data_IF_650720418892
#
_entry.id   IF_650720418892
#
_cell.length_a   1.000
_cell.length_b   1.000
_cell.length_c   1.000
_cell.angle_alpha   90.00
_cell.angle_beta   90.00
_cell.angle_gamma   90.00
#
_symmetry.space_group_name_H-M   'P 1'
#
loop_
_entity.id
_entity.type
_entity.pdbx_description
1 polymer ?
#
# COMPACT_ATOMS: atom_id res chain seq x y z
N UNK A 1 -20.95 -51.21 -26.87
CA UNK A 1 -22.67 -50.57 -25.74
C UNK A 1 -21.34 -49.71 -24.87
N UNK A 2 -20.72 -48.31 -25.61
CA UNK A 2 -20.55 -47.64 -24.21
C UNK A 2 -21.61 -46.64 -23.48
N UNK A 3 -20.89 -46.77 -21.99
CA UNK A 3 -21.55 -45.50 -21.36
C UNK A 3 -20.27 -44.94 -20.40
N UNK A 4 -19.88 -43.78 -20.68
CA UNK A 4 -19.15 -42.98 -20.23
C UNK A 4 -19.18 -43.11 -18.60
N UNK A 5 -17.69 -43.20 -18.30
CA UNK A 5 -18.52 -42.43 -16.80
C UNK A 5 -17.49 -40.92 -16.83
N UNK A 6 -17.93 -39.89 -16.20
CA UNK A 6 -17.95 -38.50 -16.20
C UNK A 6 -16.67 -38.24 -16.26
N UNK A 7 -16.51 -37.23 -16.85
CA UNK A 7 -15.22 -36.42 -16.30
C UNK A 7 -15.41 -35.24 -15.55
N UNK A 8 -14.77 -35.44 -14.05
CA UNK A 8 -14.82 -34.68 -12.59
C UNK A 8 -14.70 -33.35 -13.04
N UNK A 9 -15.12 -32.45 -12.96
CA UNK A 9 -15.21 -31.47 -13.08
C UNK A 9 -14.17 -30.24 -12.11
N UNK A 10 -12.77 -30.04 -12.29
CA UNK A 10 -11.81 -29.68 -11.68
C UNK A 10 -11.93 -28.37 -11.12
N UNK A 11 -12.20 -27.34 -10.31
CA UNK A 11 -12.66 -26.11 -9.82
C UNK A 11 -11.08 -25.26 -10.33
N UNK A 12 -11.24 -24.30 -11.18
CA UNK A 12 -10.06 -23.71 -11.67
C UNK A 12 -9.82 -23.08 -10.57
N UNK A 13 -8.64 -23.24 -9.47
CA UNK A 13 -8.74 -22.05 -7.86
C UNK A 13 -7.34 -21.79 -7.34
N UNK A 14 -6.34 -22.10 -8.55
CA UNK A 14 -4.97 -21.65 -8.60
C UNK A 14 -4.09 -20.56 -10.06
N UNK A 15 -5.00 -20.06 -10.04
CA UNK A 15 -4.43 -19.02 -11.25
C UNK A 15 -4.32 -17.55 -11.20
N UNK A 16 -5.65 -17.14 -10.08
CA UNK A 16 -5.81 -15.34 -9.62
C UNK A 16 -4.74 -15.56 -9.33
N UNK A 17 -4.04 -15.79 -8.03
CA UNK A 17 -3.62 -15.22 -6.97
C UNK A 17 -2.20 -15.64 -7.67
N UNK A 18 -1.35 -15.93 -8.69
CA UNK A 18 0.05 -15.73 -9.18
C UNK A 18 -0.05 -14.87 -9.45
N UNK A 19 -1.43 -14.04 -10.34
CA UNK A 19 -1.66 -13.25 -11.36
C UNK A 19 -1.00 -11.54 -10.35
N UNK A 20 -2.00 -12.02 -9.28
CA UNK A 20 -1.99 -11.14 -7.94
C UNK A 20 -0.33 -10.56 -7.26
N UNK A 21 0.16 -11.68 -7.34
CA UNK A 21 1.32 -11.71 -7.02
C UNK A 21 2.69 -10.96 -7.58
N UNK A 22 2.36 -10.63 -9.37
CA UNK A 22 3.04 -10.44 -10.50
C UNK A 22 2.83 -9.19 -10.31
N UNK A 23 1.25 -8.87 -10.03
CA UNK A 23 0.53 -7.06 -10.53
C UNK A 23 1.60 -6.47 -9.27
N UNK A 24 1.36 -6.87 -7.78
CA UNK A 24 2.22 -6.97 -6.40
C UNK A 24 3.45 -6.47 -6.88
N UNK A 25 3.84 -7.15 -7.39
CA UNK A 25 5.85 -7.00 -7.55
C UNK A 25 6.26 -5.74 -8.82
N UNK A 26 5.19 -5.53 -9.55
CA UNK A 26 4.94 -4.66 -10.88
C UNK A 26 4.80 -2.77 -10.15
N UNK A 27 3.62 -3.22 -9.29
CA UNK A 27 3.10 -1.86 -8.68
C UNK A 27 4.60 -1.87 -7.49
N UNK A 28 5.22 -2.72 -7.16
CA UNK A 28 6.22 -2.03 -5.87
C UNK A 28 6.99 -1.64 -6.45
N UNK A 29 7.62 -2.11 -7.09
CA UNK A 29 8.61 -1.67 -8.55
C UNK A 29 8.37 -0.84 -9.03
N UNK A 30 6.92 0.23 -9.48
CA UNK A 30 7.13 1.23 -10.14
C UNK A 30 6.98 2.33 -8.95
N UNK A 31 6.51 2.16 -7.89
CA UNK A 31 6.42 3.14 -6.42
C UNK A 31 7.99 3.03 -6.01
N UNK A 32 8.95 2.09 -5.85
CA UNK A 32 10.37 2.02 -5.53
C UNK A 32 10.89 2.63 -6.80
N UNK A 33 10.72 3.11 -8.04
CA UNK A 33 11.52 3.93 -8.89
C UNK A 33 11.50 5.51 -8.52
N UNK A 34 11.97 5.88 -8.87
CA UNK A 34 12.00 7.42 -8.79
C UNK A 34 11.59 8.09 -10.43
N UNK A 35 10.19 8.31 -10.03
CA UNK A 35 9.95 8.82 -11.39
C UNK A 35 8.95 10.25 -11.33
N UNK A 36 9.58 11.21 -12.23
CA UNK A 36 8.57 12.55 -12.16
C UNK A 36 7.93 12.21 -12.71
N UNK A 37 6.28 12.96 -12.44
CA UNK A 37 5.34 13.01 -13.56
C UNK A 37 5.03 14.35 -13.97
N UNK A 38 5.14 14.75 -15.06
CA UNK A 38 4.37 15.97 -15.09
C UNK A 38 3.32 15.66 -16.35
N UNK A 39 2.26 17.05 -15.94
CA UNK A 39 1.06 16.72 -16.88
C UNK A 39 1.33 17.49 -17.70
N UNK A 40 1.32 17.45 -19.48
CA UNK A 40 1.38 17.91 -20.25
C UNK A 40 0.22 18.90 -20.47
N UNK A 41 0.16 20.35 -21.38
CA UNK A 41 -1.15 20.66 -21.87
C UNK A 41 -2.28 20.23 -22.55
N UNK A 42 -1.73 18.79 -22.99
CA UNK A 42 -3.27 18.59 -23.66
C UNK A 42 -3.88 17.47 -22.05
N UNK A 43 -5.02 17.66 -22.21
CA UNK A 43 -5.95 16.79 -21.51
C UNK A 43 -5.48 15.26 -21.55
N UNK A 44 -5.16 14.71 -20.74
CA UNK A 44 -5.15 12.93 -20.39
C UNK A 44 -3.28 12.51 -20.97
N UNK A 45 -2.52 13.83 -21.66
CA UNK A 45 -0.94 13.26 -21.43
C UNK A 45 -0.38 13.54 -20.70
N UNK A 46 0.63 12.67 -20.39
CA UNK A 46 1.51 12.79 -19.66
C UNK A 46 2.99 12.34 -19.51
N UNK A 47 3.68 12.88 -19.05
CA UNK A 47 5.36 12.89 -19.19
C UNK A 47 5.98 12.37 -17.84
N UNK A 48 6.41 11.58 -18.27
CA UNK A 48 7.10 10.10 -17.11
C UNK A 48 8.51 10.31 -17.58
N UNK A 49 9.66 11.13 -16.37
CA UNK A 49 10.56 10.77 -16.06
C UNK A 49 11.27 10.15 -15.27
N UNK A 50 12.08 8.97 -16.15
CA UNK A 50 12.35 7.95 -15.19
C UNK A 50 14.01 7.97 -15.14
N UNK A 51 14.43 7.77 -13.39
CA UNK A 51 15.36 8.43 -13.03
C UNK A 51 16.44 7.98 -13.83
N UNK A 52 16.58 7.10 -15.06
CA UNK A 52 17.63 6.58 -15.99
C UNK A 52 17.79 7.81 -17.20
N UNK A 53 17.31 8.99 -16.88
CA UNK A 53 17.47 10.04 -18.09
C UNK A 53 16.80 9.82 -19.27
N UNK A 54 15.39 8.70 -18.85
CA UNK A 54 14.55 8.38 -19.94
C UNK A 54 13.31 9.05 -19.88
N UNK A 55 13.03 9.64 -20.95
CA UNK A 55 11.44 10.62 -21.07
C UNK A 55 10.51 9.92 -22.01
N UNK A 56 9.42 9.28 -21.39
CA UNK A 56 8.50 8.30 -21.49
C UNK A 56 7.05 9.05 -21.76
N UNK A 57 5.99 9.36 -23.09
CA UNK A 57 5.00 9.89 -23.00
C UNK A 57 4.03 8.68 -22.78
N UNK A 58 3.07 9.12 -21.94
CA UNK A 58 1.72 8.39 -21.51
C UNK A 58 0.75 8.91 -22.18
N UNK A 59 -0.06 8.31 -22.61
CA UNK A 59 -1.84 8.63 -22.42
C UNK A 59 -2.71 7.88 -21.75
N UNK A 60 -3.33 8.71 -20.84
CA UNK A 60 -4.01 7.63 -19.39
C UNK A 60 -5.67 7.14 -20.28
N UNK A 61 -5.83 7.45 -21.02
CA UNK A 61 -7.18 7.17 -21.97
C UNK A 61 -7.02 5.84 -22.50
N UNK A 62 -6.23 5.64 -23.04
CA UNK A 62 -6.20 4.71 -23.49
C UNK A 62 -4.91 3.09 -22.82
N UNK A 63 -4.03 3.89 -21.98
CA UNK A 63 -3.41 3.01 -20.80
C UNK A 63 -2.06 3.21 -21.77
N UNK A 64 -1.66 4.23 -22.47
CA UNK A 64 -0.72 3.19 -23.43
C UNK A 64 1.00 4.40 -22.80
N UNK A 65 1.94 3.73 -23.03
CA UNK A 65 3.41 4.26 -23.06
C UNK A 65 4.00 4.50 -24.07
N UNK A 66 5.09 5.45 -24.33
CA UNK A 66 6.14 4.95 -25.70
C UNK A 66 7.54 4.24 -25.10
N UNK A 67 7.24 3.98 -23.52
CA UNK A 67 8.01 3.20 -22.91
C UNK A 67 8.41 1.32 -23.69
N UNK A 68 9.27 0.53 -23.85
CA UNK A 68 9.64 -0.33 -24.35
C UNK A 68 8.09 -1.19 -24.21
N UNK A 69 7.69 -1.43 -22.77
CA UNK A 69 6.73 -1.92 -22.06
C UNK A 69 5.89 -2.05 -22.13
N UNK A 70 5.07 -0.41 -22.74
CA UNK A 70 4.07 0.27 -23.20
C UNK A 70 3.21 0.02 -24.11
N UNK A 71 4.93 -0.16 -25.43
CA UNK A 71 4.86 -0.93 -26.63
C UNK A 71 4.42 -2.35 -27.18
N UNK A 72 4.76 -2.86 -25.79
CA UNK A 72 4.36 -4.85 -25.54
C UNK A 72 2.67 -4.82 -25.19
N UNK A 73 2.27 -3.99 -24.50
CA UNK A 73 0.77 -3.94 -24.43
C UNK A 73 0.17 -2.57 -23.49
N UNK A 74 -0.94 -2.82 -23.00
CA UNK A 74 -1.63 -1.53 -22.19
C UNK A 74 -1.09 -1.67 -21.17
N UNK A 75 -1.02 -0.46 -20.08
CA UNK A 75 -0.45 -0.33 -18.52
C UNK A 75 0.96 -0.55 -18.06
N UNK A 76 1.86 0.04 -18.72
CA UNK A 76 2.68 -0.52 -18.19
C UNK A 76 3.44 0.68 -16.51
N UNK A 77 4.50 0.17 -15.98
CA UNK A 77 4.60 0.63 -14.88
C UNK A 77 4.46 2.19 -14.81
N UNK A 78 4.78 3.11 -16.22
CA UNK A 78 4.54 4.46 -16.12
C UNK A 78 3.40 4.91 -16.10
N UNK A 79 2.22 3.93 -17.29
CA UNK A 79 0.88 4.58 -17.06
C UNK A 79 0.39 4.55 -15.60
N UNK A 80 0.66 3.89 -14.87
CA UNK A 80 0.03 3.35 -13.80
C UNK A 80 0.55 4.39 -12.40
N UNK A 81 1.99 4.86 -12.19
CA UNK A 81 1.95 5.99 -12.44
C UNK A 81 1.94 7.29 -12.34
N UNK A 82 1.64 7.47 -13.44
CA UNK A 82 1.04 8.32 -14.11
C UNK A 82 -0.37 8.91 -13.32
N UNK A 83 -1.13 7.93 -13.93
CA UNK A 83 -2.72 7.49 -13.02
C UNK A 83 -2.68 8.06 -11.45
N UNK A 84 -1.92 7.31 -10.83
CA UNK A 84 -1.45 7.72 -9.43
C UNK A 84 -1.15 9.14 -9.26
N UNK A 85 -0.59 9.87 -10.48
CA UNK A 85 -0.54 11.22 -10.10
C UNK A 85 -1.17 12.04 -10.40
N UNK A 86 -2.27 11.65 -11.30
CA UNK A 86 -3.21 12.20 -11.46
C UNK A 86 -4.39 11.96 -11.01
N UNK A 87 -4.74 10.97 -10.17
CA UNK A 87 -5.70 10.73 -9.45
C UNK A 87 -6.86 10.10 -10.13
N UNK A 88 -6.65 9.70 -11.36
CA UNK A 88 -7.21 8.88 -12.30
C UNK A 88 -6.81 7.10 -12.22
N UNK A 89 -7.57 6.98 -11.12
CA UNK A 89 -7.01 5.16 -10.95
C UNK A 89 -8.10 4.70 -12.36
N UNK A 90 -7.25 4.03 -13.05
CA UNK A 90 -7.92 3.51 -14.23
C UNK A 90 -9.04 2.53 -13.82
N UNK A 91 -10.18 1.30 -14.50
CA UNK A 91 -10.37 0.50 -14.57
C UNK A 91 -9.43 -0.92 -14.83
N UNK A 92 -8.70 -1.12 -13.86
CA UNK A 92 -7.85 -2.25 -14.31
C UNK A 92 -8.69 -3.49 -14.03
N UNK A 93 -9.14 -4.20 -15.15
CA UNK A 93 -9.83 -6.01 -15.08
C UNK A 93 -10.39 -5.99 -13.78
N UNK A 94 -11.52 -5.10 -13.29
CA UNK A 94 -12.38 -5.94 -12.22
C UNK A 94 -11.68 -4.88 -10.91
N UNK A 95 -10.57 -4.29 -10.89
CA UNK A 95 -10.15 -3.69 -9.57
C UNK A 95 -10.76 -2.28 -9.71
N UNK A 96 -11.77 -2.01 -9.07
CA UNK A 96 -12.46 -1.28 -8.83
C UNK A 96 -11.70 -0.78 -7.03
N UNK A 97 -10.79 0.37 -7.36
CA UNK A 97 -10.29 1.04 -6.03
C UNK A 97 -11.68 2.38 -5.88
N UNK A 98 -12.53 2.08 -5.05
CA UNK A 98 -13.93 2.99 -4.67
C UNK A 98 -13.00 4.27 -4.11
N UNK A 99 -12.97 5.10 -5.09
CA UNK A 99 -12.49 6.67 -4.71
C UNK A 99 -13.98 7.07 -4.28
N UNK A 100 -13.90 6.78 -2.41
CA UNK A 100 -14.97 7.25 -1.85
C UNK A 100 -14.71 8.76 -1.50
N UNK A 101 -15.16 9.98 -2.56
CA UNK A 101 -15.40 10.92 -2.59
C UNK A 101 -16.90 11.39 -1.85
N UNK A 102 -16.59 11.64 -0.20
CA UNK A 102 -17.67 12.43 0.62
C UNK A 102 -18.39 11.00 1.37
N UNK A 103 -18.31 11.00 2.43
CA UNK A 103 -19.05 11.24 3.72
C UNK A 103 -18.56 11.56 5.12
N UNK A 104 -18.69 12.36 5.66
CA UNK A 104 -18.39 13.01 6.97
C UNK A 104 -19.55 12.06 7.69
N UNK A 105 -18.91 10.40 8.17
CA UNK A 105 -20.01 9.66 8.60
C UNK A 105 -19.24 9.67 9.84
N UNK A 106 -19.68 10.24 11.06
CA UNK A 106 -19.46 9.69 12.47
C UNK A 106 -18.86 8.54 12.79
N UNK A 107 -18.39 7.42 12.81
CA UNK A 107 -18.35 5.92 12.90
C UNK A 107 -17.19 6.40 14.80
N UNK A 108 -17.96 6.42 15.66
CA UNK A 108 -17.69 6.52 16.67
C UNK A 108 -17.65 4.17 16.58
N UNK A 109 -16.53 4.16 16.27
CA UNK A 109 -16.40 3.08 16.92
C UNK A 109 -15.90 2.85 18.45
N UNK A 110 -17.13 2.50 18.81
CA UNK A 110 -16.65 1.70 20.13
C UNK A 110 -16.02 0.46 19.79
N UNK A 111 -14.59 0.71 19.38
CA UNK A 111 -13.26 -0.45 20.13
C UNK A 111 -14.03 -0.27 21.58
N UNK A 112 -13.97 -1.45 21.93
CA UNK A 112 -14.46 -2.65 22.88
C UNK A 112 -12.96 -2.65 23.51
N UNK A 113 -11.97 -1.95 23.75
CA UNK A 113 -10.72 -2.06 24.19
C UNK A 113 -10.44 -1.20 25.29
N UNK A 114 -10.88 -1.08 26.70
CA UNK A 114 -11.36 -0.42 27.84
C UNK A 114 -9.08 -0.23 27.84
N UNK A 115 -9.00 0.48 27.11
CA UNK A 115 -7.45 0.97 27.61
C UNK A 115 -8.21 2.28 28.34
N UNK A 116 -8.16 1.94 29.66
CA UNK A 116 -8.58 3.05 30.65
C UNK A 116 -7.75 4.14 30.48
N UNK A 117 -8.47 5.24 30.23
CA UNK A 117 -7.54 6.67 29.62
C UNK A 117 -7.10 7.19 30.78
N UNK A 118 -6.71 6.73 32.13
CA UNK A 118 -6.24 7.05 32.91
C UNK A 118 -4.80 6.57 33.24
N UNK A 119 -4.59 5.55 32.24
CA UNK A 119 -3.30 4.59 32.12
C UNK A 119 -1.74 5.88 32.02
N UNK A 120 -1.54 6.35 32.90
CA UNK A 120 0.13 7.00 32.93
C UNK A 120 0.72 6.52 31.60
N UNK A 121 1.64 7.12 30.65
CA UNK A 121 2.80 7.07 30.26
C UNK A 121 3.47 6.04 31.13
N UNK A 122 4.18 5.86 32.85
CA UNK A 122 4.57 5.19 33.68
C UNK A 122 4.03 3.72 33.55
N UNK A 123 2.68 3.90 33.86
CA UNK A 123 1.87 2.78 34.28
C UNK A 123 1.50 1.57 32.94
N UNK A 124 1.91 2.04 31.60
CA UNK A 124 1.80 1.78 30.38
C UNK A 124 3.75 1.09 30.52
N UNK A 125 4.79 1.95 30.72
CA UNK A 125 5.95 1.68 30.83
C UNK A 125 6.60 0.37 31.76
N UNK A 126 6.10 0.64 32.45
CA UNK A 126 5.77 -0.45 34.01
C UNK A 126 5.53 -1.88 33.66
N UNK A 127 4.07 -2.10 33.07
CA UNK A 127 3.76 -3.24 32.27
C UNK A 127 4.40 -3.88 31.81
N UNK A 128 4.81 -2.93 30.67
CA UNK A 128 5.65 -3.92 29.48
C UNK A 128 6.90 -4.57 30.01
N UNK A 129 7.25 -3.90 31.02
CA UNK A 129 8.40 -4.39 31.88
C UNK A 129 8.58 -5.31 32.62
N UNK A 130 7.43 -5.29 32.94
CA UNK A 130 7.39 -6.85 34.03
C UNK A 130 6.87 -7.83 32.68
N UNK A 131 6.11 -7.73 31.71
CA UNK A 131 5.98 -8.44 30.65
C UNK A 131 7.55 -8.96 29.94
N UNK A 132 8.17 -8.14 29.60
CA UNK A 132 9.66 -8.25 28.98
C UNK A 132 10.91 -7.30 29.89
N UNK A 133 10.91 -8.45 31.27
CA UNK A 133 12.37 -7.90 31.47
C UNK A 133 13.57 -7.30 30.94
N UNK A 134 14.77 -6.52 31.43
CA UNK A 134 15.66 -5.90 30.55
C UNK A 134 15.12 -5.29 29.28
N UNK A 135 13.88 -5.00 28.99
CA UNK A 135 13.65 -4.02 27.60
C UNK A 135 14.33 -2.79 27.79
N UNK A 136 14.79 -2.70 26.45
CA UNK A 136 15.38 -1.08 26.26
C UNK A 136 14.51 -0.25 25.82
N UNK A 137 14.99 1.43 26.30
CA UNK A 137 13.81 2.41 25.89
C UNK A 137 13.60 2.24 24.84
N UNK A 138 14.65 2.24 23.72
CA UNK A 138 14.02 2.23 22.00
C UNK A 138 12.87 1.05 21.88
N UNK A 139 13.14 -0.26 22.58
CA UNK A 139 12.36 -0.86 22.46
C UNK A 139 10.76 -0.77 23.04
N UNK A 140 10.98 -0.15 24.38
CA UNK A 140 9.54 0.32 24.81
C UNK A 140 9.01 1.54 23.83
N UNK A 141 9.51 2.43 23.47
CA UNK A 141 8.76 3.35 22.78
C UNK A 141 8.58 2.80 21.62
N UNK A 142 9.15 1.97 20.64
CA UNK A 142 8.75 1.17 19.23
C UNK A 142 7.39 0.21 19.58
N UNK A 143 7.22 -0.38 19.96
CA UNK A 143 6.42 -1.64 20.86
C UNK A 143 5.13 -0.89 21.38
N UNK A 144 5.21 0.12 21.99
CA UNK A 144 4.12 0.72 23.12
C UNK A 144 3.34 2.41 22.08
N UNK A 145 4.81 2.47 20.86
CA UNK A 145 3.67 3.56 20.03
C UNK A 145 3.99 4.88 20.82
N UNK A 146 5.14 5.31 22.01
CA UNK A 146 5.71 6.40 22.42
C UNK A 146 5.89 7.63 21.53
N UNK A 147 5.83 8.44 22.00
CA UNK A 147 6.65 9.88 20.57
C UNK A 147 8.23 9.39 21.34
N UNK A 148 9.12 9.08 20.05
CA UNK A 148 10.60 9.31 20.44
C UNK A 148 11.35 10.39 21.28
N UNK A 149 10.63 11.53 21.49
CA UNK A 149 10.77 13.17 22.35
C UNK A 149 11.02 12.91 23.40
N UNK A 150 9.68 11.05 24.30
CA UNK A 150 9.74 11.16 25.38
C UNK A 150 10.91 9.86 26.00
N UNK A 151 11.81 9.57 25.32
CA UNK A 151 12.58 8.83 25.42
C UNK A 151 12.97 9.14 26.77
N UNK A 152 13.76 10.19 27.39
CA UNK A 152 14.37 10.96 28.39
C UNK A 152 13.19 10.22 29.55
N UNK A 153 11.78 10.52 29.76
CA UNK A 153 10.73 9.67 29.94
C UNK A 153 10.86 8.72 30.52
N UNK A 154 10.60 7.98 29.40
CA UNK A 154 10.59 6.47 29.19
C UNK A 154 11.63 5.52 30.00
N UNK A 155 12.96 6.13 30.02
CA UNK A 155 14.04 6.08 30.74
C UNK A 155 14.27 6.26 32.35
N UNK A 156 13.28 7.57 32.47
CA UNK A 156 13.37 7.40 33.54
C UNK A 156 12.32 6.58 34.42
N UNK A 157 11.15 6.02 34.29
CA UNK A 157 10.63 5.22 34.65
C UNK A 157 11.23 3.26 34.57
N UNK A 158 12.11 3.01 33.65
CA UNK A 158 12.20 1.81 33.39
C UNK A 158 14.02 2.05 34.69
N UNK A 159 13.94 2.83 34.65
CA UNK A 159 15.67 2.71 36.35
C UNK A 159 14.58 3.31 37.51
N UNK A 160 13.64 3.35 37.72
CA UNK A 160 13.04 3.13 39.21
C UNK A 160 12.85 1.89 39.79
#
# INVERSE_FOLDING_TARGET
MSTNETPQTEAPTTNHQRDTEAVAKRVHRALDSFFHVEATVDDGEYTVFSGSSSTYTVDLSDGTCTCPDGQRGPWCKHAYRAAFVAGEIPDIDGVHVAVSEDDSSDDDRDVDGENDDSETLAERVERFEQANPDASAIMVISQLGIDPNQKERVEEVLAE
#
